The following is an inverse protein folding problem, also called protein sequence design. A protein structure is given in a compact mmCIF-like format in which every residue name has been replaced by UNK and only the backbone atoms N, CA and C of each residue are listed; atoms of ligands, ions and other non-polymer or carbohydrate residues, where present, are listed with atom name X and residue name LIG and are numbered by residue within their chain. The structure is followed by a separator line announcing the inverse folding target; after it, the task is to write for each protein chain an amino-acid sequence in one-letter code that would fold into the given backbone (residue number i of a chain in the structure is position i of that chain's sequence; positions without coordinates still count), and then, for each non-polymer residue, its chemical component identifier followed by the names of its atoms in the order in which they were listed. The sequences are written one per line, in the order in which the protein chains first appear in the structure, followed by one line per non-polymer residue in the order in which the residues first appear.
data_IF_540668028783
#
_entry.id   IF_540668028783
#
_cell.length_a   1.000
_cell.length_b   1.000
_cell.length_c   1.000
_cell.angle_alpha   90.00
_cell.angle_beta   90.00
_cell.angle_gamma   90.00
#
_symmetry.space_group_name_H-M   'P 1'
#
loop_
_entity.id
_entity.type
_entity.pdbx_description
1 polymer ?
#
# COMPACT_ATOMS: atom_id res chain seq x y z
N UNK A 1 29.68 21.50 -13.97
CA UNK A 1 28.40 21.30 -15.00
C UNK A 1 28.92 19.86 -15.57
N UNK A 2 29.94 19.11 -15.97
CA UNK A 2 30.36 18.15 -16.53
C UNK A 2 28.90 16.83 -15.77
N UNK A 3 29.42 16.75 -14.37
CA UNK A 3 28.91 15.61 -13.20
C UNK A 3 27.47 15.59 -13.25
N UNK A 4 26.91 17.16 -13.68
CA UNK A 4 24.92 17.13 -13.28
C UNK A 4 24.96 16.77 -14.66
N UNK A 5 25.27 17.09 -16.31
CA UNK A 5 24.85 17.02 -17.74
C UNK A 5 25.22 15.51 -17.71
N UNK A 6 26.09 14.21 -17.22
CA UNK A 6 26.27 12.75 -17.13
C UNK A 6 25.33 12.34 -16.23
N UNK A 7 24.86 12.52 -15.39
CA UNK A 7 23.82 12.44 -14.15
C UNK A 7 22.63 12.63 -15.16
N UNK A 8 22.67 13.62 -15.56
CA UNK A 8 21.18 13.83 -16.40
C UNK A 8 20.92 13.00 -17.72
N UNK A 9 21.91 12.25 -18.03
CA UNK A 9 22.06 11.59 -19.28
C UNK A 9 21.92 9.93 -18.80
N UNK A 10 22.18 9.75 -17.48
CA UNK A 10 21.82 8.46 -16.77
C UNK A 10 20.65 8.61 -16.32
N UNK A 11 20.10 9.57 -16.17
CA UNK A 11 18.60 9.64 -15.53
C UNK A 11 18.70 9.27 -14.41
N UNK A 12 19.84 10.01 -13.34
CA UNK A 12 20.31 9.38 -12.00
C UNK A 12 20.18 10.88 -11.15
N UNK A 13 19.28 12.28 -11.62
CA UNK A 13 18.89 13.15 -11.03
C UNK A 13 18.05 12.53 -10.51
N UNK A 14 17.95 13.47 -8.54
CA UNK A 14 17.32 13.25 -7.85
C UNK A 14 15.27 13.63 -8.16
N UNK A 15 15.37 14.29 -9.32
CA UNK A 15 14.08 15.12 -9.81
C UNK A 15 13.25 13.77 -10.73
N UNK A 16 14.42 12.89 -11.85
CA UNK A 16 14.16 12.30 -12.40
C UNK A 16 14.21 11.00 -11.43
N UNK A 17 14.39 10.35 -10.33
CA UNK A 17 13.87 9.46 -9.69
C UNK A 17 12.53 9.68 -9.14
N UNK A 18 12.28 10.50 -8.44
CA UNK A 18 11.72 11.46 -7.61
C UNK A 18 10.21 11.09 -8.67
N UNK A 19 10.58 11.58 -9.83
CA UNK A 19 9.31 11.24 -11.13
C UNK A 19 8.62 9.63 -11.38
N UNK A 20 9.92 9.13 -11.23
CA UNK A 20 9.21 7.39 -11.38
C UNK A 20 8.80 6.57 -10.60
N UNK A 21 9.74 6.95 -9.23
CA UNK A 21 8.95 6.90 -8.07
C UNK A 21 7.29 6.79 -8.00
N UNK A 22 6.82 8.63 -8.15
CA UNK A 22 5.91 9.45 -7.69
C UNK A 22 4.96 8.21 -8.62
N UNK A 23 5.38 8.46 -10.32
CA UNK A 23 4.43 7.85 -11.32
C UNK A 23 4.16 6.21 -10.53
N UNK A 24 4.84 5.68 -10.50
CA UNK A 24 4.53 4.39 -9.98
C UNK A 24 3.47 3.92 -8.69
N UNK A 25 4.01 4.60 -7.76
CA UNK A 25 3.18 4.95 -6.59
C UNK A 25 1.71 5.85 -6.56
N UNK A 26 1.86 6.61 -7.06
CA UNK A 26 0.68 7.39 -7.59
C UNK A 26 0.16 6.88 -8.62
N UNK A 27 0.34 6.41 -9.19
CA UNK A 27 -0.93 6.04 -10.56
C UNK A 27 -1.74 5.74 -10.27
N UNK A 28 -2.97 6.31 -11.00
CA UNK A 28 -4.02 6.44 -10.68
C UNK A 28 -4.72 4.59 -11.04
N UNK A 29 -5.50 4.07 -10.03
CA UNK A 29 -5.60 2.73 -10.32
C UNK A 29 -7.64 2.38 -10.66
N UNK A 30 -7.72 1.65 -10.93
CA UNK A 30 -9.41 1.20 -10.83
C UNK A 30 -9.64 0.25 -10.47
N UNK A 31 -10.73 -0.12 -9.45
CA UNK A 31 -10.95 -0.81 -8.62
C UNK A 31 -11.95 -1.97 -9.27
N UNK A 32 -12.07 -3.33 -9.08
CA UNK A 32 -13.08 -3.52 -9.44
C UNK A 32 -14.34 -2.92 -9.05
N UNK A 33 -15.32 -3.56 -9.54
CA UNK A 33 -16.69 -3.15 -9.69
C UNK A 33 -17.76 -4.55 -9.26
N UNK A 34 -17.84 -4.85 -8.52
CA UNK A 34 -19.35 -6.46 -7.77
C UNK A 34 -20.02 -5.89 -8.60
N UNK A 35 -20.72 -7.08 -9.27
CA UNK A 35 -21.95 -6.98 -9.64
C UNK A 35 -23.00 -7.90 -8.98
N UNK A 36 -22.67 -8.55 -8.25
CA UNK A 36 -23.73 -9.12 -7.09
C UNK A 36 -23.78 -8.43 -5.82
N UNK A 37 -22.59 -7.26 -5.54
CA UNK A 37 -22.64 -6.60 -4.07
C UNK A 37 -21.88 -7.42 -3.23
N UNK A 38 -20.70 -8.58 -3.46
CA UNK A 38 -19.64 -9.30 -2.85
C UNK A 38 -18.42 -9.11 -3.43
N UNK A 39 -17.47 -9.18 -2.32
CA UNK A 39 -15.77 -9.21 -2.76
C UNK A 39 -15.35 -10.67 -3.23
N UNK A 40 -14.48 -10.63 -3.96
CA UNK A 40 -14.21 -11.66 -4.54
C UNK A 40 -12.47 -12.06 -4.48
N UNK A 41 -11.94 -13.20 -4.41
CA UNK A 41 -10.83 -13.51 -4.77
C UNK A 41 -10.13 -12.67 -6.06
N UNK A 42 -9.26 -12.12 -6.03
CA UNK A 42 -8.90 -11.36 -7.55
C UNK A 42 -9.59 -9.78 -7.55
N UNK A 43 -10.06 -9.46 -6.37
CA UNK A 43 -10.67 -8.07 -6.41
C UNK A 43 -9.73 -7.02 -6.00
N UNK A 44 -9.37 -5.92 -6.85
CA UNK A 44 -9.15 -4.44 -6.74
C UNK A 44 -9.59 -3.69 -5.47
N UNK A 45 -9.22 -3.63 -4.80
CA UNK A 45 -9.84 -2.97 -3.23
C UNK A 45 -9.00 -1.99 -2.55
N UNK A 46 -9.84 -0.70 -2.28
CA UNK A 46 -9.34 0.29 -0.91
C UNK A 46 -10.14 -0.24 0.36
N UNK A 47 -8.83 -0.17 1.31
CA UNK A 47 -9.43 -0.40 2.52
C UNK A 47 -9.54 0.85 3.47
N UNK A 48 -10.77 1.53 3.80
CA UNK A 48 -10.49 2.36 4.71
C UNK A 48 -11.54 2.66 5.84
N UNK A 49 -10.89 3.22 6.58
CA UNK A 49 -11.32 3.41 7.87
C UNK A 49 -12.08 4.83 8.07
N UNK A 50 -13.64 4.67 8.20
CA UNK A 50 -14.56 5.48 7.41
C UNK A 50 -14.23 6.29 9.00
N UNK A 51 -14.95 8.00 8.61
CA UNK A 51 -14.81 9.10 9.73
C UNK A 51 -16.13 8.53 10.73
N UNK A 52 -15.81 8.18 11.89
CA UNK A 52 -16.43 7.76 13.17
C UNK A 52 -17.22 9.22 13.88
N UNK A 53 -18.45 9.44 13.98
CA UNK A 53 -18.98 10.33 14.50
C UNK A 53 -19.02 9.58 16.00
N UNK A 54 -17.64 9.85 16.38
CA UNK A 54 -17.18 9.25 18.16
C UNK A 54 -18.20 10.16 18.97
N UNK A 55 -18.81 10.05 19.90
CA UNK A 55 -19.08 10.80 21.16
C UNK A 55 -17.71 11.67 21.54
N UNK A 56 -17.71 12.14 22.55
CA UNK A 56 -17.05 13.46 22.93
C UNK A 56 -15.15 12.83 23.92
N UNK A 57 -15.71 11.54 24.27
CA UNK A 57 -13.98 11.16 24.59
C UNK A 57 -13.29 10.24 23.57
N UNK A 58 -13.09 10.41 22.93
CA UNK A 58 -12.37 9.61 21.83
C UNK A 58 -11.30 10.83 21.62
N UNK A 59 -9.84 10.22 22.15
CA UNK A 59 -8.80 11.35 21.91
C UNK A 59 -8.76 11.88 20.31
N UNK A 60 -8.25 12.87 20.02
CA UNK A 60 -7.61 13.74 19.03
C UNK A 60 -7.17 12.60 17.51
N UNK A 61 -8.66 12.16 17.48
CA UNK A 61 -8.28 11.28 15.70
C UNK A 61 -8.35 12.72 14.74
N UNK A 62 -7.47 11.59 13.65
CA UNK A 62 -7.47 12.70 12.65
C UNK A 62 -9.12 12.17 11.79
N UNK A 63 -9.90 13.45 11.87
CA UNK A 63 -10.85 13.56 11.26
C UNK A 63 -10.84 12.85 9.78
N UNK A 64 -12.22 12.81 9.44
CA UNK A 64 -12.26 12.23 8.02
C UNK A 64 -11.77 10.76 7.51
N UNK A 65 -12.32 10.20 6.49
CA UNK A 65 -11.68 8.67 6.05
C UNK A 65 -10.59 8.62 5.34
N UNK A 66 -10.04 7.42 6.02
CA UNK A 66 -8.77 6.96 5.94
C UNK A 66 -8.06 5.80 5.54
N UNK A 67 -7.61 5.87 4.23
CA UNK A 67 -6.96 4.56 3.52
C UNK A 67 -5.88 4.30 4.06
N UNK A 68 -5.94 2.61 4.20
CA UNK A 68 -4.46 1.92 4.45
C UNK A 68 -3.46 2.43 2.86
N UNK A 69 -2.67 3.00 3.34
CA UNK A 69 -1.87 2.95 2.05
C UNK A 69 0.03 2.53 2.44
N UNK A 70 0.94 1.78 1.63
CA UNK A 70 2.06 1.78 1.90
C UNK A 70 2.63 2.94 1.50
N UNK A 71 4.03 3.02 2.33
CA UNK A 71 4.21 4.22 2.55
C UNK A 71 6.14 4.08 2.66
N UNK A 72 6.53 3.86 1.62
CA UNK A 72 7.78 3.71 1.39
C UNK A 72 8.76 5.17 2.07
N UNK A 73 9.80 4.88 2.59
CA UNK A 73 10.84 5.77 2.91
C UNK A 73 11.23 6.48 2.11
N UNK A 74 10.73 7.99 2.01
CA UNK A 74 10.88 8.70 1.13
C UNK A 74 12.03 9.43 0.11
N UNK A 75 13.30 9.23 1.31
CA UNK A 75 14.80 9.09 0.72
C UNK A 75 14.86 8.54 0.58
N UNK A 76 14.84 7.08 0.87
CA UNK A 76 15.53 5.89 0.58
C UNK A 76 14.61 5.38 -0.91
N UNK A 77 13.48 5.43 -1.40
CA UNK A 77 13.00 5.37 -2.61
C UNK A 77 13.08 6.90 -3.65
N UNK A 78 14.06 7.36 -3.16
CA UNK A 78 14.55 8.92 -4.60
C UNK A 78 15.86 8.12 -4.75
N UNK A 79 16.42 7.32 -3.67
CA UNK A 79 18.45 6.71 -3.82
C UNK A 79 18.02 5.88 -4.29
N UNK A 80 17.34 4.66 -4.29
CA UNK A 80 17.41 3.33 -5.27
C UNK A 80 16.54 3.20 -6.32
N UNK A 81 16.53 2.47 -7.01
CA UNK A 81 15.40 2.22 -8.12
C UNK A 81 14.38 1.19 -7.51
N UNK A 82 15.20 0.28 -6.52
CA UNK A 82 13.99 -0.76 -5.72
C UNK A 82 13.24 0.12 -4.38
N UNK A 83 11.99 -0.47 -4.43
CA UNK A 83 11.56 -0.12 -2.67
C UNK A 83 12.27 -0.84 -1.79
N UNK A 84 12.41 -0.51 -0.12
CA UNK A 84 13.17 -1.02 0.49
C UNK A 84 11.65 -1.94 0.67
N UNK A 85 12.14 -3.13 0.92
CA UNK A 85 11.20 -4.04 1.64
C UNK A 85 12.04 -4.85 3.18
N UNK A 86 11.00 -5.11 4.34
CA UNK A 86 9.24 -4.51 4.09
C UNK A 86 9.25 -2.96 3.92
N UNK A 87 8.01 -2.89 3.61
CA UNK A 87 8.09 -1.60 3.35
C UNK A 87 6.63 -0.94 4.35
N UNK A 88 6.66 0.19 4.99
CA UNK A 88 5.99 0.70 5.88
C UNK A 88 4.52 0.98 5.43
N UNK A 89 3.52 0.43 6.16
CA UNK A 89 2.20 1.25 5.99
C UNK A 89 1.39 1.94 6.71
N UNK A 90 0.84 2.59 6.42
CA UNK A 90 0.39 4.49 7.09
C UNK A 90 -1.59 4.74 6.77
N UNK A 91 -1.75 5.23 7.91
CA UNK A 91 -3.54 5.50 7.48
C UNK A 91 -3.47 7.22 6.84
N UNK A 92 -3.85 7.27 5.58
CA UNK A 92 -3.83 8.45 4.62
C UNK A 92 -5.18 8.83 4.19
N UNK A 93 -5.57 10.02 4.31
CA UNK A 93 -6.57 10.91 4.62
C UNK A 93 -7.21 11.07 3.12
N UNK A 94 -7.39 9.78 2.01
CA UNK A 94 -7.64 10.08 0.80
C UNK A 94 -8.12 8.78 0.23
N UNK A 95 -9.16 8.82 -0.13
CA UNK A 95 -10.41 7.65 -0.84
C UNK A 95 -10.06 7.45 -2.49
N UNK A 96 -8.71 8.07 -2.70
CA UNK A 96 -8.69 8.11 -4.23
C UNK A 96 -8.24 6.75 -4.90
N UNK A 97 -8.60 5.78 -5.36
CA UNK A 97 -7.77 4.58 -6.40
C UNK A 97 -5.87 4.86 -6.59
N UNK A 98 -5.25 4.84 -5.74
CA UNK A 98 -3.88 4.92 -6.78
C UNK A 98 -2.99 3.69 -6.36
N UNK A 99 -1.62 3.44 -7.25
CA UNK A 99 -1.26 2.37 -6.36
C UNK A 99 -0.41 1.84 -5.18
N UNK A 100 -0.38 2.93 -4.72
CA UNK A 100 -0.10 2.57 -2.88
C UNK A 100 -1.34 2.55 -2.12
N UNK A 101 -2.28 2.26 -2.30
CA UNK A 101 -3.86 1.93 -1.85
C UNK A 101 -4.84 1.25 -2.30
N UNK A 102 -4.10 0.28 -3.38
CA UNK A 102 -5.26 -0.17 -4.55
C UNK A 102 -4.38 -1.42 -3.47
N UNK A 103 -5.38 -2.48 -3.23
CA UNK A 103 -4.89 -4.06 -2.36
C UNK A 103 -5.40 -4.65 -3.48
N UNK A 104 -5.37 -5.94 -3.95
CA UNK A 104 -5.93 -7.42 -4.71
C UNK A 104 -6.18 -8.49 -3.53
N UNK A 105 -7.49 -8.87 -3.36
CA UNK A 105 -7.20 -9.87 -2.48
C UNK A 105 -7.02 -11.25 -3.46
N UNK A 106 -6.12 -11.82 -2.14
CA UNK A 106 -5.64 -13.12 -2.75
C UNK A 106 -6.59 -14.11 -1.90
N UNK A 107 -6.20 -15.41 -2.35
CA UNK A 107 -5.91 -16.60 -1.91
C UNK A 107 -4.89 -17.22 -0.87
N UNK A 108 -4.89 -17.36 0.26
CA UNK A 108 -3.45 -18.35 1.14
C UNK A 108 -3.16 -19.44 0.66
N UNK A 109 -4.38 -20.14 -0.43
CA UNK A 109 -4.26 -21.44 -1.34
C UNK A 109 -3.51 -21.17 -2.37
N UNK A 110 -2.59 -21.88 -2.29
CA UNK A 110 -1.69 -21.96 -3.57
C UNK A 110 -2.73 -22.69 -5.28
N UNK A 111 -3.57 -22.63 -5.08
CA UNK A 111 -4.83 -22.69 -6.26
C UNK A 111 -5.02 -21.72 -7.05
N UNK A 112 -4.75 -21.35 -8.18
CA UNK A 112 -5.28 -20.34 -9.03
C UNK A 112 -6.89 -20.35 -9.07
N UNK A 113 -7.55 -21.35 -8.47
CA UNK A 113 -8.77 -22.13 -8.87
C UNK A 113 -9.76 -21.34 -8.13
N UNK A 114 -9.76 -20.54 -7.16
CA UNK A 114 -10.02 -19.78 -6.32
C UNK A 114 -10.71 -18.11 -6.96
N UNK A 115 -9.82 -17.66 -7.59
CA UNK A 115 -9.95 -16.69 -8.38
C UNK A 115 -11.52 -16.29 -8.83
N UNK A 116 -12.15 -14.91 -8.60
CA UNK A 116 -13.49 -14.88 -8.50
C UNK A 116 -14.83 -15.67 -8.18
N UNK A 117 -13.89 -16.38 -7.23
CA UNK A 117 -14.77 -16.94 -5.54
C UNK A 117 -15.43 -15.55 -4.68
N UNK A 118 -16.22 -15.94 -4.34
CA UNK A 118 -17.01 -14.81 -3.04
C UNK A 118 -15.72 -15.20 -1.89
N UNK A 119 -15.52 -13.88 -1.26
CA UNK A 119 -14.55 -14.06 0.53
C UNK A 119 -15.97 -13.92 1.52
N UNK A 120 -15.52 -15.05 1.92
CA UNK A 120 -17.34 -15.22 3.25
C UNK A 120 -16.03 -15.30 5.11
N UNK A 121 -16.63 -14.74 5.39
CA UNK A 121 -16.46 -14.51 6.58
C UNK A 121 -15.70 -15.62 7.67
N UNK A 122 -14.71 -15.67 8.01
CA UNK A 122 -13.58 -17.11 8.68
C UNK A 122 -13.31 -17.29 8.08
N UNK A 123 -12.65 -16.50 6.56
CA UNK A 123 -11.78 -17.68 5.46
C UNK A 123 -10.73 -16.75 5.48
N UNK A 124 -9.34 -17.15 5.73
CA UNK A 124 -8.38 -16.42 5.07
C UNK A 124 -7.88 -15.62 3.79
N UNK A 125 -7.59 -15.32 3.47
CA UNK A 125 -6.69 -14.14 2.91
C UNK A 125 -5.53 -13.76 2.89
N UNK A 126 -5.25 -13.17 1.74
CA UNK A 126 -3.80 -12.02 2.01
C UNK A 126 -4.32 -10.83 1.18
N UNK A 127 -3.73 -9.88 1.58
CA UNK A 127 -3.77 -8.64 0.60
C UNK A 127 -2.53 -8.27 0.36
N UNK A 128 -2.15 -8.68 -1.63
CA UNK A 128 -1.43 -8.14 -2.02
C UNK A 128 -1.23 -6.69 -2.56
N UNK A 129 -0.48 -6.28 -2.86
CA UNK A 129 0.21 -4.61 -3.61
C UNK A 129 1.05 -4.28 -4.49
N UNK A 130 0.99 -4.08 -6.22
CA UNK A 130 1.30 -4.40 -6.86
C UNK A 130 2.80 -3.32 -6.61
N UNK A 131 2.56 -2.18 -5.94
CA UNK A 131 2.94 -1.60 -5.46
C UNK A 131 4.06 -0.71 -6.72
N UNK A 132 3.96 -0.58 -7.55
CA UNK A 132 4.69 -0.17 -9.26
C UNK A 132 6.16 -0.95 -9.71
N UNK A 133 6.14 -2.06 -8.56
CA UNK A 133 7.04 -2.84 -9.08
C UNK A 133 6.79 -3.77 -10.18
N UNK A 134 7.35 -4.16 -11.30
CA UNK A 134 7.28 -4.87 -12.04
C UNK A 134 7.58 -6.41 -11.56
N UNK A 135 6.42 -7.30 -11.76
CA UNK A 135 6.65 -8.80 -11.26
C UNK A 135 6.45 -8.85 -9.77
N UNK A 136 6.51 -7.94 -9.13
CA UNK A 136 7.01 -8.18 -7.22
C UNK A 136 5.49 -7.90 -7.24
N UNK A 137 4.91 -9.00 -6.57
CA UNK A 137 3.86 -8.27 -5.22
C UNK A 137 4.05 -8.88 -3.95
N UNK A 138 4.01 -7.57 -3.34
CA UNK A 138 4.47 -6.94 -1.52
C UNK A 138 2.76 -7.36 -0.85
N UNK A 139 3.17 -8.37 0.38
CA UNK A 139 1.54 -8.79 0.93
C UNK A 139 1.37 -7.76 2.36
N UNK A 140 0.61 -7.78 3.14
CA UNK A 140 0.58 -7.18 4.28
C UNK A 140 0.96 -8.66 4.86
N UNK A 141 1.76 -7.56 5.95
CA UNK A 141 1.83 -8.68 7.44
C UNK A 141 1.90 -7.89 8.57
N UNK A 142 2.03 -8.55 9.52
CA UNK A 142 1.93 -7.75 10.85
C UNK A 142 2.88 -8.53 11.70
N UNK A 143 4.25 -8.12 12.41
CA UNK A 143 4.93 -8.75 12.95
C UNK A 143 4.50 -8.69 14.66
N UNK A 144 4.54 -10.04 15.22
CA UNK A 144 4.68 -9.39 16.69
C UNK A 144 6.33 -8.89 17.36
N UNK A 145 5.37 -8.06 18.45
CA UNK A 145 6.36 -7.00 19.28
C UNK A 145 7.40 -7.43 19.57
N UNK A 146 8.49 -7.03 18.93
CA UNK A 146 9.75 -7.17 19.83
C UNK A 146 10.27 -6.14 20.33
N UNK A 147 11.46 -6.47 21.10
CA UNK A 147 12.67 -5.41 21.35
C UNK A 147 13.01 -4.68 20.23
N UNK A 148 12.91 -5.38 18.78
CA UNK A 148 13.77 -4.68 17.33
C UNK A 148 12.82 -4.52 16.47
N UNK A 149 11.23 -4.97 16.85
CA UNK A 149 10.23 -4.90 16.12
C UNK A 149 9.22 -4.05 16.88
N UNK A 150 8.44 -3.16 16.35
CA UNK A 150 7.76 -2.07 17.03
C UNK A 150 7.41 -1.20 16.23
N UNK A 151 5.76 -1.00 16.28
CA UNK A 151 5.01 0.64 15.52
C UNK A 151 5.87 2.00 16.03
N UNK A 152 6.56 2.76 15.00
CA UNK A 152 7.38 3.84 15.55
C UNK A 152 6.73 4.85 16.85
N UNK A 153 5.50 4.93 16.64
CA UNK A 153 4.73 6.17 17.41
C UNK A 153 3.98 4.81 18.20
N UNK A 154 3.54 3.99 18.79
CA UNK A 154 2.67 3.29 19.51
C UNK A 154 3.57 2.00 20.18
N UNK A 155 4.43 1.95 19.81
CA UNK A 155 5.62 0.66 20.29
C UNK A 155 4.24 -0.66 20.67
N UNK A 156 3.20 -0.99 19.28
CA UNK A 156 2.72 -1.79 18.87
C UNK A 156 3.10 -2.78 18.16
N UNK A 157 2.26 -3.95 17.35
CA UNK A 157 2.90 -5.16 16.59
C UNK A 157 2.94 -3.59 15.12
N UNK A 158 4.16 -4.09 14.45
CA UNK A 158 4.05 -3.41 13.00
C UNK A 158 3.90 -4.07 12.00
#
# INVERSE_FOLDING_TARGET
MRHFLEKREKGELLIQRNRRVKKNILRPMQLSVSEDGYVHYGDKVIIVNPDQVLGEEAGKFMRGDLSLCMSPDEVKAQLSDDLEIPCGVSAVQTIAPMGRNTFTILSDGANSCEMGQVVVYGQNFCLGIAAGLEGKMLYLTSDHRTLLKSSLKSGLQE
#
